data_IF_128344061763
#
_entry.id   IF_128344061763
#
_cell.length_a   1.000
_cell.length_b   1.000
_cell.length_c   1.000
_cell.angle_alpha   90.00
_cell.angle_beta   90.00
_cell.angle_gamma   90.00
#
_symmetry.space_group_name_H-M   'P 1'
#
loop_
_entity.id
_entity.type
_entity.pdbx_description
1 polymer ?
#
# COMPACT_ATOMS: atom_id res chain seq x y z
N UNK A 1 -82.42 8.58 -29.51
CA UNK A 1 -81.77 9.13 -28.24
C UNK A 1 -80.99 8.01 -27.64
N UNK A 2 -79.85 8.44 -27.86
CA UNK A 2 -79.15 9.48 -27.76
C UNK A 2 -78.20 9.69 -26.44
N UNK A 3 -77.22 9.29 -26.00
CA UNK A 3 -76.81 9.54 -25.03
C UNK A 3 -75.21 8.64 -24.96
N UNK A 4 -74.12 9.95 -25.05
CA UNK A 4 -72.46 10.10 -25.50
C UNK A 4 -72.13 9.91 -24.26
N UNK A 5 -71.49 8.75 -23.73
CA UNK A 5 -70.64 8.91 -22.86
C UNK A 5 -69.17 9.29 -23.10
N UNK A 6 -69.03 10.44 -22.17
CA UNK A 6 -67.52 11.14 -22.23
C UNK A 6 -66.32 10.23 -21.56
N UNK A 7 -65.58 9.29 -22.13
CA UNK A 7 -64.22 8.83 -21.16
C UNK A 7 -63.45 10.37 -21.03
N UNK A 8 -62.94 10.11 -19.73
CA UNK A 8 -61.98 11.10 -19.22
C UNK A 8 -60.79 10.42 -19.30
N UNK A 9 -59.84 10.59 -19.89
CA UNK A 9 -58.16 10.22 -20.38
C UNK A 9 -57.56 10.95 -18.83
N UNK A 10 -57.48 9.81 -18.00
CA UNK A 10 -56.65 10.41 -16.73
C UNK A 10 -55.14 9.77 -16.79
N UNK A 11 -54.37 10.68 -17.83
CA UNK A 11 -53.22 10.40 -17.73
C UNK A 11 -52.07 10.61 -16.21
N UNK A 12 -52.06 9.89 -15.53
CA UNK A 12 -51.13 9.73 -14.67
C UNK A 12 -49.97 9.80 -14.97
N UNK A 13 -48.75 10.54 -14.90
CA UNK A 13 -47.75 10.91 -15.56
C UNK A 13 -47.09 10.22 -14.41
N UNK A 14 -46.30 8.75 -14.24
CA UNK A 14 -45.59 8.66 -13.27
C UNK A 14 -43.94 8.82 -13.77
N UNK A 15 -43.71 9.80 -12.65
CA UNK A 15 -42.33 10.03 -12.51
C UNK A 15 -42.10 8.99 -11.99
N UNK A 16 -40.93 8.50 -13.06
CA UNK A 16 -39.37 7.38 -12.43
C UNK A 16 -38.48 8.03 -11.32
N UNK A 17 -38.49 7.69 -10.01
CA UNK A 17 -37.71 8.14 -9.43
C UNK A 17 -36.11 7.90 -10.27
N UNK A 18 -35.92 7.12 -10.79
CA UNK A 18 -34.20 7.03 -11.65
C UNK A 18 -33.90 8.10 -11.97
N UNK A 19 -34.38 9.17 -12.58
CA UNK A 19 -33.73 10.25 -12.75
C UNK A 19 -32.93 11.42 -12.01
N UNK A 20 -33.35 10.93 -10.76
CA UNK A 20 -32.70 12.14 -9.75
C UNK A 20 -31.21 11.91 -8.95
N UNK A 21 -31.00 10.25 -8.91
CA UNK A 21 -29.78 9.33 -8.64
C UNK A 21 -28.81 9.73 -9.55
N UNK A 22 -29.23 9.48 -11.07
CA UNK A 22 -27.65 9.83 -11.82
C UNK A 22 -27.76 10.86 -11.91
N UNK A 23 -28.44 12.23 -11.75
CA UNK A 23 -27.72 13.49 -11.64
C UNK A 23 -26.76 14.04 -10.22
N UNK A 24 -27.30 13.28 -9.14
CA UNK A 24 -26.45 13.92 -7.93
C UNK A 24 -25.13 12.69 -8.31
N UNK A 25 -25.44 11.97 -9.10
CA UNK A 25 -23.88 11.26 -8.96
C UNK A 25 -23.08 11.57 -10.25
N UNK A 26 -23.92 11.97 -11.22
CA UNK A 26 -22.74 13.20 -12.58
C UNK A 26 -22.23 14.35 -12.00
N UNK A 27 -22.97 15.05 -10.49
CA UNK A 27 -22.73 16.34 -10.40
C UNK A 27 -21.46 15.81 -9.12
N UNK A 28 -21.65 14.56 -8.69
CA UNK A 28 -20.58 14.31 -7.14
C UNK A 28 -19.72 14.32 -8.55
N UNK A 29 -19.35 13.30 -9.45
CA UNK A 29 -18.14 12.91 -10.82
C UNK A 29 -17.69 14.37 -10.96
N UNK A 30 -18.38 15.13 -11.15
CA UNK A 30 -18.31 16.51 -11.67
C UNK A 30 -17.28 17.68 -10.74
N UNK A 31 -17.80 17.77 -9.68
CA UNK A 31 -17.14 18.23 -8.23
C UNK A 31 -15.98 17.84 -8.36
N UNK A 32 -15.83 16.56 -8.39
CA UNK A 32 -14.41 15.49 -8.46
C UNK A 32 -13.46 16.07 -9.61
N UNK A 33 -13.70 16.50 -10.26
CA UNK A 33 -12.74 16.75 -11.58
C UNK A 33 -12.32 18.41 -11.15
N UNK A 34 -12.40 19.23 -10.31
CA UNK A 34 -11.60 20.08 -9.48
C UNK A 34 -10.76 20.10 -8.96
N UNK A 35 -11.00 18.77 -8.05
CA UNK A 35 -9.73 18.05 -7.05
C UNK A 35 -9.39 16.87 -7.92
N UNK A 36 -7.89 16.66 -7.85
CA UNK A 36 -7.27 15.35 -8.53
C UNK A 36 -8.40 14.02 -7.68
N UNK A 37 -7.90 13.12 -8.01
CA UNK A 37 -8.06 11.99 -7.42
C UNK A 37 -7.47 12.13 -6.13
N UNK A 38 -8.32 11.28 -5.08
CA UNK A 38 -7.80 11.01 -3.71
C UNK A 38 -7.31 9.30 -3.71
N UNK A 39 -6.02 9.23 -3.04
CA UNK A 39 -4.97 8.01 -3.19
C UNK A 39 -5.27 7.56 -1.58
N UNK A 40 -5.62 6.66 -1.28
CA UNK A 40 -5.03 6.13 0.23
C UNK A 40 -4.02 4.97 0.19
N UNK A 41 -2.73 5.34 -0.06
CA UNK A 41 -1.39 4.50 -0.39
C UNK A 41 -1.44 3.58 0.71
N UNK A 42 -1.31 2.81 0.48
CA UNK A 42 -1.02 1.69 2.12
C UNK A 42 0.78 0.58 1.33
N UNK A 43 1.78 1.27 2.10
CA UNK A 43 2.71 0.66 1.81
C UNK A 43 3.02 -0.25 3.11
N UNK A 44 3.30 -1.38 1.84
CA UNK A 44 3.95 -2.68 2.68
C UNK A 44 4.91 -3.07 3.13
N UNK A 45 5.57 -4.16 3.90
CA UNK A 45 7.11 -4.28 3.71
C UNK A 45 7.91 -4.79 2.91
N UNK A 46 8.81 -4.77 2.61
CA UNK A 46 9.74 -5.24 1.43
C UNK A 46 10.54 -4.96 0.70
N UNK A 47 11.79 -5.11 -0.02
CA UNK A 47 12.86 -4.14 -0.23
C UNK A 47 11.86 -3.25 -1.52
N UNK A 48 10.81 -3.51 -2.35
CA UNK A 48 10.27 -2.61 -3.60
C UNK A 48 9.42 -1.43 -2.62
N UNK A 49 9.58 -1.72 -1.49
CA UNK A 49 8.74 0.09 -0.81
C UNK A 49 9.45 1.03 -1.00
N UNK A 50 10.46 1.32 -1.50
CA UNK A 50 11.11 2.78 -1.84
C UNK A 50 10.46 3.05 -3.25
N UNK A 51 9.95 2.24 -4.36
CA UNK A 51 9.22 2.21 -5.07
C UNK A 51 7.52 3.06 -5.13
N UNK A 52 7.36 3.04 -3.61
CA UNK A 52 6.39 4.02 -3.35
C UNK A 52 6.82 5.22 -3.55
N UNK A 53 7.78 5.82 -3.21
CA UNK A 53 8.52 7.17 -3.27
C UNK A 53 8.12 7.82 -4.73
N UNK A 54 8.40 7.41 -5.46
CA UNK A 54 8.01 7.53 -6.87
C UNK A 54 6.88 7.46 -7.39
N UNK A 55 6.05 6.66 -7.22
CA UNK A 55 4.53 6.71 -6.91
C UNK A 55 4.23 7.74 -6.65
N UNK A 56 4.31 8.07 -4.91
CA UNK A 56 3.65 9.26 -4.57
C UNK A 56 4.11 10.48 -5.80
N UNK A 57 5.56 10.36 -6.32
CA UNK A 57 5.45 11.88 -7.19
C UNK A 57 4.85 12.03 -8.07
N UNK A 58 4.80 10.41 -8.92
CA UNK A 58 3.81 10.33 -10.09
C UNK A 58 2.51 10.71 -9.95
N UNK A 59 2.09 10.01 -8.52
CA UNK A 59 0.18 10.88 -8.67
C UNK A 59 0.12 12.31 -8.63
N UNK A 60 1.39 12.51 -7.96
CA UNK A 60 0.83 14.25 -7.36
C UNK A 60 1.60 14.97 -8.29
N UNK A 61 2.60 14.86 -9.36
CA UNK A 61 2.40 15.38 -10.93
C UNK A 61 1.43 15.27 -11.67
N UNK A 62 0.41 14.04 -11.71
CA UNK A 62 -0.64 13.92 -12.17
C UNK A 62 -1.91 14.83 -11.56
N UNK A 63 -1.68 15.54 -10.88
CA UNK A 63 -2.60 15.64 -10.15
C UNK A 63 -3.55 15.48 -8.73
N UNK A 64 -2.98 14.33 -8.56
CA UNK A 64 -3.89 13.59 -7.60
C UNK A 64 -3.30 13.68 -6.24
N UNK A 65 -4.02 13.75 -5.29
CA UNK A 65 -4.06 13.78 -3.48
C UNK A 65 -3.17 12.58 -3.54
N UNK A 66 -2.29 12.21 -2.60
CA UNK A 66 -1.97 10.75 -2.10
C UNK A 66 -1.74 10.87 -0.15
N UNK A 67 -2.61 9.95 0.45
CA UNK A 67 -2.37 9.84 1.50
C UNK A 67 -1.76 8.64 2.05
N UNK A 68 -0.57 8.46 2.83
CA UNK A 68 -0.11 7.51 3.08
C UNK A 68 -0.36 6.61 4.22
N UNK A 69 -0.17 5.48 3.97
CA UNK A 69 -0.18 4.65 5.41
C UNK A 69 1.01 3.57 5.50
N UNK A 70 1.89 3.72 6.32
CA UNK A 70 3.01 2.66 6.25
C UNK A 70 2.75 1.43 7.02
N UNK A 71 3.19 0.59 6.91
CA UNK A 71 2.99 -0.69 7.91
C UNK A 71 4.22 -0.55 8.20
N UNK A 72 4.12 -1.24 9.78
CA UNK A 72 5.65 -1.85 10.74
C UNK A 72 6.58 -2.29 9.68
N UNK A 73 6.55 -3.12 8.94
CA UNK A 73 7.26 -3.91 7.99
C UNK A 73 7.50 -2.44 6.94
N UNK A 74 6.84 -2.17 6.76
CA UNK A 74 6.91 -0.74 5.76
C UNK A 74 8.05 0.09 6.24
N UNK A 75 7.74 0.83 7.15
CA UNK A 75 8.87 1.59 8.01
C UNK A 75 10.46 0.71 7.85
N UNK A 76 10.48 -0.18 7.80
CA UNK A 76 12.34 -0.69 7.81
C UNK A 76 12.68 -0.77 6.35
N UNK A 77 12.02 0.01 5.54
CA UNK A 77 12.12 0.38 4.26
C UNK A 77 12.64 1.77 3.77
N UNK A 78 11.02 2.53 4.31
CA UNK A 78 11.17 3.63 3.87
C UNK A 78 10.42 4.30 5.15
N UNK A 79 11.00 5.87 4.72
CA UNK A 79 10.39 6.39 6.30
C UNK A 79 9.51 7.37 6.18
N UNK A 80 8.05 7.14 7.16
CA UNK A 80 7.63 8.42 7.13
C UNK A 80 7.71 10.06 7.14
N UNK A 81 8.94 10.04 7.08
CA UNK A 81 9.15 11.91 6.97
C UNK A 81 9.65 11.70 5.42
N UNK A 82 10.14 10.35 4.55
CA UNK A 82 10.15 11.00 3.34
C UNK A 82 8.92 10.48 2.71
N UNK A 83 7.99 9.87 2.93
CA UNK A 83 6.66 9.67 2.44
C UNK A 83 5.62 10.82 3.06
N UNK A 84 5.93 11.89 4.05
CA UNK A 84 5.25 13.02 4.55
C UNK A 84 5.30 13.93 3.18
N UNK A 85 6.99 14.38 3.50
CA UNK A 85 7.38 15.14 2.17
C UNK A 85 7.39 15.08 0.89
N UNK A 86 7.19 14.18 0.35
CA UNK A 86 6.57 13.43 -1.21
C UNK A 86 5.29 14.00 -1.24
N UNK A 87 4.53 13.31 -0.47
CA UNK A 87 2.60 13.72 -0.77
C UNK A 87 2.39 14.79 -0.17
N UNK A 88 3.03 15.28 0.60
CA UNK A 88 2.71 16.47 1.42
C UNK A 88 1.48 16.73 2.43
N UNK A 89 1.28 15.46 3.00
CA UNK A 89 0.49 15.18 3.60
C UNK A 89 0.85 14.25 4.60
N UNK A 90 -0.10 13.95 5.39
CA UNK A 90 0.41 13.06 7.29
C UNK A 90 0.51 11.62 6.97
N UNK A 91 1.59 11.16 7.47
CA UNK A 91 1.78 9.77 6.77
C UNK A 91 1.17 8.96 8.30
N UNK A 92 0.32 8.39 7.95
CA UNK A 92 -0.53 6.73 8.99
C UNK A 92 0.41 6.05 9.50
N UNK A 93 1.29 5.96 10.96
CA UNK A 93 1.68 4.63 11.14
C UNK A 93 1.20 3.26 12.23
N UNK A 94 0.22 4.09 12.89
CA UNK A 94 -0.77 3.09 14.24
C UNK A 94 -2.09 3.37 13.87
N UNK A 95 -2.64 2.48 14.43
CA UNK A 95 -4.14 3.31 14.41
C UNK A 95 -3.86 4.05 15.88
N UNK A 96 -3.10 4.36 16.83
CA UNK A 96 -3.04 5.16 17.82
C UNK A 96 -3.25 6.47 17.55
N UNK A 97 -2.12 6.95 16.97
CA UNK A 97 -1.85 7.87 15.69
C UNK A 97 -2.95 8.79 16.06
N UNK A 98 -4.09 8.64 15.73
CA UNK A 98 -5.63 8.87 15.35
C UNK A 98 -5.95 9.77 16.75
N UNK A 99 -4.98 10.28 17.37
CA UNK A 99 -5.45 11.07 18.90
C UNK A 99 -6.63 11.45 19.27
N UNK A 100 -7.37 12.16 18.09
CA UNK A 100 -8.82 12.75 18.75
C UNK A 100 -9.63 12.33 18.01
N UNK A 101 -9.72 11.51 17.68
CA UNK A 101 -11.03 10.76 17.01
C UNK A 101 -10.90 9.78 16.81
N UNK A 102 -10.35 8.76 18.28
CA UNK A 102 -10.08 7.82 18.12
C UNK A 102 -10.97 6.27 17.65
N UNK A 103 -12.37 6.10 17.50
CA UNK A 103 -13.64 5.48 16.36
C UNK A 103 -13.91 5.92 15.15
N UNK A 104 -13.64 6.95 14.83
CA UNK A 104 -14.39 7.43 13.38
C UNK A 104 -13.30 7.71 12.48
N UNK A 105 -11.74 8.08 12.96
CA UNK A 105 -10.62 8.88 12.21
C UNK A 105 -10.20 7.79 11.29
N UNK A 106 -10.05 6.50 11.08
CA UNK A 106 -10.04 5.40 10.26
C UNK A 106 -11.13 5.11 9.47
N UNK A 107 -12.65 4.98 9.66
CA UNK A 107 -13.09 5.05 8.58
C UNK A 107 -13.47 6.01 8.00
N UNK A 108 -13.13 7.10 8.62
CA UNK A 108 -13.14 8.81 7.62
C UNK A 108 -12.26 8.52 6.71
N UNK A 109 -10.48 7.98 6.77
CA UNK A 109 -9.67 8.14 6.03
C UNK A 109 -10.02 7.37 4.75
N UNK A 110 -10.68 5.80 5.18
CA UNK A 110 -10.67 5.28 4.39
C UNK A 110 -11.86 5.71 3.09
N UNK A 111 -12.76 6.20 4.08
CA UNK A 111 -13.90 7.20 2.86
C UNK A 111 -13.87 8.14 2.25
N UNK A 112 -12.86 9.04 2.64
CA UNK A 112 -12.09 9.86 1.50
C UNK A 112 -11.66 9.58 0.43
N UNK A 113 -10.92 8.97 0.73
CA UNK A 113 -9.88 7.95 -0.60
C UNK A 113 -11.31 7.64 -1.52
N UNK A 114 -10.59 8.08 -2.78
CA UNK A 114 -11.26 7.54 -4.42
C UNK A 114 -10.81 6.40 -4.70
N UNK A 115 -9.77 5.64 -4.24
CA UNK A 115 -9.50 4.17 -4.44
C UNK A 115 -8.08 3.78 -3.65
N UNK A 116 -7.95 3.09 -3.08
CA UNK A 116 -7.39 2.30 -1.81
C UNK A 116 -6.36 1.38 -2.68
N UNK A 117 -4.71 2.00 -2.64
CA UNK A 117 -3.90 0.96 -3.34
C UNK A 117 -2.89 0.46 -2.42
N UNK A 118 -2.82 -0.67 -2.13
CA UNK A 118 -1.49 -2.02 -1.73
C UNK A 118 -0.55 -1.77 -2.25
N UNK A 119 0.47 -1.13 -2.08
CA UNK A 119 1.59 -0.80 -3.13
C UNK A 119 3.18 -0.60 -1.85
N UNK A 120 3.95 -1.61 -2.07
CA UNK A 120 4.20 -3.26 -2.36
C UNK A 120 3.01 -3.76 -1.24
N UNK A 121 2.51 -4.77 -1.88
CA UNK A 121 1.50 -5.77 -1.36
C UNK A 121 2.20 -7.01 -0.83
N UNK A 122 2.46 -7.73 -0.13
CA UNK A 122 3.51 -8.94 0.60
C UNK A 122 2.55 -10.30 0.28
N UNK A 123 3.38 -10.71 0.51
CA UNK A 123 2.45 -12.28 0.55
C UNK A 123 1.87 -12.16 1.92
N UNK A 124 1.94 -11.92 3.00
CA UNK A 124 0.93 -11.54 4.02
C UNK A 124 0.07 -10.67 4.19
N UNK A 125 0.40 -9.56 4.18
CA UNK A 125 -0.71 -8.45 3.66
C UNK A 125 -1.72 -9.08 3.12
N UNK A 126 -1.10 -9.99 1.25
CA UNK A 126 -2.66 -11.03 0.62
C UNK A 126 -3.25 -11.55 1.17
N UNK A 127 -2.88 -12.35 2.29
CA UNK A 127 -3.10 -13.54 3.04
C UNK A 127 -4.31 -12.90 4.03
N UNK A 128 -3.83 -11.70 4.65
CA UNK A 128 -5.01 -11.08 5.89
C UNK A 128 -5.67 -10.17 5.00
N UNK A 129 -5.65 -9.85 3.64
CA UNK A 129 -6.73 -9.04 3.21
C UNK A 129 -8.06 -10.19 2.80
N UNK A 130 -7.56 -11.41 2.18
CA UNK A 130 -8.32 -12.72 1.72
C UNK A 130 -9.11 -13.51 3.19
N UNK A 131 -8.43 -13.45 4.43
CA UNK A 131 -8.72 -13.68 5.65
C UNK A 131 -9.34 -13.22 6.49
N UNK A 132 -9.40 -11.70 5.67
CA UNK A 132 -11.02 -10.49 6.34
C UNK A 132 -10.41 -10.50 8.00
N UNK A 133 -8.13 -10.09 8.03
CA UNK A 133 -7.81 -9.86 9.33
C UNK A 133 -7.49 -8.84 9.22
N UNK A 134 -7.90 -7.61 10.76
CA UNK A 134 -7.86 -6.67 10.89
C UNK A 134 -6.55 -6.43 12.30
N UNK A 135 -5.08 -6.82 12.01
CA UNK A 135 -4.51 -6.67 13.03
C UNK A 135 -3.74 -5.07 13.10
N UNK A 136 -3.80 -4.48 12.20
CA UNK A 136 -3.09 -3.23 12.25
C UNK A 136 -3.73 -2.65 11.11
N UNK A 137 -3.34 -0.99 11.20
CA UNK A 137 -4.13 0.27 11.01
C UNK A 137 -4.01 0.15 9.39
N UNK A 138 -3.55 -0.66 8.68
CA UNK A 138 -3.48 -0.74 7.29
C UNK A 138 -4.44 -1.72 6.83
N UNK A 139 -4.71 -3.20 7.51
CA UNK A 139 -5.75 -4.49 7.16
C UNK A 139 -7.02 -3.45 7.79
N UNK A 140 -7.10 -2.79 9.16
CA UNK A 140 -8.67 -2.07 9.19
C UNK A 140 -8.80 -1.11 8.44
N UNK A 141 -7.90 -0.27 7.71
CA UNK A 141 -8.91 0.45 6.64
C UNK A 141 -9.04 -0.18 5.36
N UNK A 142 -8.33 -1.40 5.05
CA UNK A 142 -8.77 -2.17 3.70
C UNK A 142 -10.18 -2.84 4.44
N UNK A 143 -10.29 -3.08 5.17
CA UNK A 143 -11.65 -4.26 5.64
C UNK A 143 -12.61 -3.41 5.43
N UNK A 144 -12.81 -1.66 6.04
CA UNK A 144 -13.62 -1.18 6.45
C UNK A 144 -13.83 0.17 5.39
N UNK A 145 -13.18 -0.38 4.21
CA UNK A 145 -13.26 0.68 2.69
C UNK A 145 -14.75 0.49 2.23
N UNK A 146 -15.28 1.29 1.58
CA UNK A 146 -16.23 1.07 0.77
C UNK A 146 -15.64 1.21 -1.20
N UNK A 147 -14.75 1.76 -1.19
CA UNK A 147 -13.75 2.35 -2.13
C UNK A 147 -13.18 1.06 -2.85
N UNK A 148 -13.11 0.88 -4.02
CA UNK A 148 -12.00 0.18 -4.77
C UNK A 148 -10.98 0.20 -4.29
N UNK A 149 -10.69 -1.20 -4.80
CA UNK A 149 -9.12 -1.66 -4.30
C UNK A 149 -8.17 -2.24 -4.98
N UNK A 150 -7.11 -1.58 -5.20
CA UNK A 150 -5.52 -2.48 -5.74
C UNK A 150 -4.53 -2.58 -5.36
N UNK A 151 -4.15 -3.93 -5.47
CA UNK A 151 -3.09 -4.33 -5.02
C UNK A 151 -2.23 -4.74 -5.77
N UNK A 152 -0.83 -4.08 -5.60
CA UNK A 152 0.30 -4.46 -6.61
C UNK A 152 1.54 -5.45 -5.44
N UNK A 153 1.29 -6.86 -5.86
CA UNK A 153 1.88 -7.59 -5.51
C UNK A 153 3.08 -7.64 -5.37
N UNK A 154 4.33 -7.78 -4.30
CA UNK A 154 5.88 -7.87 -4.83
C UNK A 154 6.56 -8.72 -3.33
N UNK A 155 7.25 -9.75 -4.05
CA UNK A 155 7.31 -10.56 -3.37
C UNK A 155 9.00 -11.28 -4.15
N UNK A 156 9.22 -12.06 -3.43
CA UNK A 156 10.20 -13.45 -3.85
C UNK A 156 9.62 -14.36 -5.01
N UNK A 157 10.36 -15.03 -5.84
CA UNK A 157 9.53 -16.08 -7.05
C UNK A 157 8.60 -17.15 -6.27
N UNK A 158 9.20 -18.07 -5.17
CA UNK A 158 9.01 -18.77 -4.65
C UNK A 158 7.67 -18.49 -3.89
N UNK A 159 7.68 -17.27 -3.38
CA UNK A 159 6.26 -16.80 -2.56
C UNK A 159 5.40 -16.33 -3.41
N UNK A 160 5.45 -15.67 -4.69
CA UNK A 160 4.41 -16.00 -5.55
C UNK A 160 3.52 -17.06 -5.92
N UNK A 161 4.89 -17.96 -6.33
CA UNK A 161 4.38 -19.59 -7.05
C UNK A 161 3.93 -19.88 -5.85
N UNK A 162 3.56 -20.18 -4.79
CA UNK A 162 3.26 -20.66 -3.36
C UNK A 162 1.81 -20.63 -4.00
N UNK A 163 1.48 -22.34 -3.69
CA UNK A 163 -0.19 -22.25 -3.85
C UNK A 163 -1.35 -21.40 -2.85
N UNK A 164 -0.98 -21.08 -1.67
CA UNK A 164 -1.30 -20.67 -0.46
C UNK A 164 -1.56 -18.83 -1.21
N UNK A 165 -0.48 -18.17 -1.69
CA UNK A 165 -0.38 -17.02 -2.48
C UNK A 165 -1.21 -16.58 -3.89
N UNK A 166 -0.80 -17.59 -4.27
CA UNK A 166 -2.32 -17.98 -5.51
C UNK A 166 -3.49 -18.21 -5.43
N UNK A 167 -3.79 -18.82 -4.29
CA UNK A 167 -5.53 -19.01 -3.84
C UNK A 167 -5.31 -17.60 -3.43
N UNK A 168 -4.89 -16.86 -2.18
CA UNK A 168 -5.54 -15.46 -1.52
C UNK A 168 -5.11 -14.88 -2.83
N UNK A 169 -4.91 -14.65 -3.89
CA UNK A 169 -4.64 -13.51 -5.24
C UNK A 169 -6.12 -13.60 -5.69
N UNK A 170 -6.45 -15.47 -6.13
CA UNK A 170 -7.28 -15.82 -6.68
C UNK A 170 -8.48 -15.14 -6.13
N UNK A 171 -8.52 -15.23 -4.82
CA UNK A 171 -9.67 -14.72 -3.41
C UNK A 171 -10.15 -13.34 -4.02
N UNK A 172 -9.29 -12.84 -3.81
CA UNK A 172 -9.13 -11.22 -3.88
C UNK A 172 -9.80 -11.06 -5.14
N UNK A 173 -9.14 -11.74 -6.43
CA UNK A 173 -9.92 -11.38 -7.47
C UNK A 173 -11.45 -11.63 -7.59
N UNK A 174 -11.97 -12.59 -7.11
CA UNK A 174 -13.44 -13.24 -7.20
C UNK A 174 -13.94 -12.47 -5.99
N UNK A 175 -12.93 -11.66 -5.29
CA UNK A 175 -13.81 -10.40 -4.16
C UNK A 175 -14.32 -9.12 -4.67
N UNK A 176 -13.90 -9.05 -5.67
CA UNK A 176 -13.73 -7.45 -6.80
C UNK A 176 -12.28 -6.64 -6.39
N UNK A 177 -11.57 -7.15 -5.75
CA UNK A 177 -9.99 -6.50 -5.50
C UNK A 177 -9.10 -6.40 -6.66
N UNK A 178 -8.92 -5.28 -7.76
CA UNK A 178 -7.45 -5.21 -8.79
C UNK A 178 -6.98 -5.61 -7.98
N UNK A 179 -6.23 -7.12 -8.53
CA UNK A 179 -4.58 -7.60 -8.25
C UNK A 179 -4.06 -7.46 -9.33
N UNK A 180 -2.77 -6.70 -9.65
CA UNK A 180 -2.14 -6.54 -10.67
C UNK A 180 -0.99 -7.79 -10.66
N UNK A 181 -0.58 -8.06 -11.99
CA UNK A 181 0.43 -9.45 -11.35
C UNK A 181 2.10 -8.63 -11.70
N UNK A 182 2.70 -8.99 -10.71
CA UNK A 182 3.90 -8.94 -10.61
C UNK A 182 4.61 -9.23 -12.06
N UNK A 183 5.81 -8.17 -12.10
CA UNK A 183 6.71 -8.42 -13.47
C UNK A 183 7.49 -9.39 -13.26
N UNK A 184 8.12 -10.09 -14.21
CA UNK A 184 9.05 -10.87 -14.46
C UNK A 184 10.45 -10.22 -14.44
N UNK A 185 11.74 -10.95 -14.24
CA UNK A 185 13.06 -10.09 -14.18
C UNK A 185 13.85 -10.88 -12.50
N UNK A 186 14.95 -10.74 -12.63
CA UNK A 186 15.78 -10.72 -11.89
C UNK A 186 15.94 -9.99 -10.13
N UNK A 187 15.37 -10.99 -9.12
CA UNK A 187 15.10 -10.33 -7.98
C UNK A 187 16.54 -10.10 -7.12
N UNK A 188 16.61 -9.37 -6.18
CA UNK A 188 17.72 -8.89 -5.43
C UNK A 188 18.16 -10.37 -4.67
N UNK A 189 17.50 -11.05 -4.26
CA UNK A 189 18.07 -12.66 -3.86
C UNK A 189 18.91 -13.27 -5.08
N UNK A 190 18.68 -12.88 -6.30
CA UNK A 190 19.28 -14.01 -7.56
C UNK A 190 18.81 -14.75 -8.07
N UNK A 191 17.65 -14.65 -7.76
CA UNK A 191 16.27 -15.70 -8.27
C UNK A 191 15.77 -14.85 -9.46
N UNK A 192 15.32 -15.27 -10.73
CA UNK A 192 14.91 -14.96 -11.88
C UNK A 192 13.32 -15.54 -11.80
N UNK A 193 12.41 -14.54 -12.57
CA UNK A 193 10.85 -15.13 -12.62
C UNK A 193 10.23 -14.04 -12.58
N UNK A 194 8.45 -14.30 -11.97
CA UNK A 194 7.39 -13.48 -11.45
C UNK A 194 7.58 -13.32 -10.27
N UNK A 195 7.38 -11.96 -9.75
CA UNK A 195 7.18 -11.60 -8.14
C UNK A 195 7.84 -10.01 -8.14
N UNK A 196 8.32 -9.43 -8.85
CA UNK A 196 8.89 -7.72 -8.83
C UNK A 196 7.82 -6.63 -9.04
N UNK A 197 7.87 -5.83 -8.15
CA UNK A 197 6.53 -5.05 -8.09
C UNK A 197 7.33 -4.19 -9.40
N UNK A 198 5.80 -3.91 -10.42
CA UNK A 198 5.76 -3.53 -11.06
C UNK A 198 6.29 -1.98 -11.60
N UNK A 199 6.50 -1.48 -12.38
CA UNK A 199 7.33 0.01 -12.07
C UNK A 199 5.98 1.24 -12.01
N UNK A 200 6.66 2.08 -10.94
CA UNK A 200 5.50 3.30 -11.19
C UNK A 200 5.30 3.78 -11.90
N UNK A 201 5.27 4.19 -13.21
CA UNK A 201 4.37 4.73 -14.15
C UNK A 201 3.08 3.30 -14.73
N UNK A 202 3.67 2.20 -14.56
CA UNK A 202 2.87 1.25 -15.37
C UNK A 202 1.52 1.12 -13.78
N UNK A 203 1.75 1.02 -12.58
CA UNK A 203 0.82 1.47 -11.45
C UNK A 203 0.35 2.53 -11.37
N UNK A 204 0.82 3.64 -12.48
CA UNK A 204 -0.11 4.56 -12.41
C UNK A 204 -1.05 4.58 -13.65
N UNK A 205 -1.06 3.89 -14.54
CA UNK A 205 -1.82 3.62 -15.48
C UNK A 205 -3.13 2.76 -15.08
N UNK A 206 -2.51 2.01 -14.04
CA UNK A 206 -3.40 1.28 -13.73
C UNK A 206 -4.56 1.44 -12.40
N UNK A 207 -4.27 2.39 -11.50
CA UNK A 207 -4.53 3.65 -10.99
C UNK A 207 -5.79 4.34 -12.25
N UNK A 208 -5.15 4.94 -13.02
CA UNK A 208 -6.15 5.59 -13.77
C UNK A 208 -6.95 5.09 -14.52
N UNK A 209 -7.07 3.79 -15.15
CA UNK A 209 -7.87 2.86 -15.59
C UNK A 209 -8.41 2.65 -14.48
N UNK A 210 -8.45 2.36 -13.33
CA UNK A 210 -9.60 1.72 -11.80
C UNK A 210 -10.64 3.32 -11.55
N UNK A 211 -10.27 4.45 -12.27
CA UNK A 211 -10.53 5.30 -11.31
C UNK A 211 -11.29 6.27 -12.93
N UNK A 212 -11.20 5.75 -14.30
CA UNK A 212 -11.72 6.42 -15.23
C UNK A 212 -11.29 7.73 -15.82
N UNK A 213 -9.39 7.83 -15.43
CA UNK A 213 -9.17 9.22 -15.79
C UNK A 213 -7.79 8.95 -16.66
N UNK A 214 -8.34 10.07 -17.59
CA UNK A 214 -7.25 10.47 -18.54
C UNK A 214 -6.54 10.96 -18.24
N UNK A 215 -5.23 10.31 -18.10
CA UNK A 215 -4.02 10.61 -17.44
C UNK A 215 -2.89 10.86 -18.28
N UNK A 216 -2.02 11.25 -18.44
CA UNK A 216 -0.83 11.44 -19.52
C UNK A 216 0.35 10.37 -18.50
N UNK A 217 0.42 9.31 -19.03
CA UNK A 217 1.28 7.93 -18.58
C UNK A 217 2.74 8.48 -18.75
N UNK A 218 3.84 8.81 -17.94
CA UNK A 218 5.18 9.13 -18.48
C UNK A 218 5.81 7.51 -19.05
N UNK A 219 6.07 7.66 -20.14
CA UNK A 219 6.54 6.48 -21.16
C UNK A 219 7.81 5.67 -20.25
N UNK A 220 8.03 4.50 -20.24
CA UNK A 220 9.01 3.90 -19.40
C UNK A 220 9.91 4.19 -20.28
N UNK A 221 11.08 5.14 -19.81
CA UNK A 221 12.30 3.98 -20.57
C UNK A 221 12.41 3.18 -20.29
N UNK A 222 13.42 2.25 -21.42
CA UNK A 222 12.95 0.97 -21.68
C UNK A 222 14.28 0.50 -20.30
N UNK A 223 14.18 -0.67 -19.38
CA UNK A 223 15.01 -0.99 -18.76
C UNK A 223 16.33 -0.86 -19.05
N UNK A 224 17.43 -0.01 -18.22
CA UNK A 224 18.81 0.00 -19.08
C UNK A 224 19.04 -1.57 -18.90
N UNK A 225 19.07 -2.25 -19.05
CA UNK A 225 19.00 -3.89 -19.14
C UNK A 225 20.41 -4.26 -19.41
N UNK A 226 21.46 -3.42 -19.92
CA UNK A 226 22.42 -3.77 -20.22
C UNK A 226 23.88 -3.12 -19.48
N UNK A 227 24.00 -2.55 -18.33
CA UNK A 227 25.21 -1.66 -18.61
C UNK A 227 25.54 -2.29 -16.57
N UNK A 228 24.62 -2.97 -16.04
CA UNK A 228 24.90 -3.73 -14.51
C UNK A 228 25.54 -5.01 -14.47
N UNK A 229 25.92 -5.30 -15.43
CA UNK A 229 26.70 -6.95 -15.77
C UNK A 229 28.67 -6.40 -15.54
N UNK A 230 29.28 -5.81 -14.90
CA UNK A 230 30.34 -5.20 -13.96
C UNK A 230 30.19 -6.88 -12.49
N UNK A 231 30.53 -7.51 -12.72
CA UNK A 231 31.01 -8.18 -11.76
C UNK A 231 31.49 -7.09 -10.68
N UNK A 232 30.44 -7.08 -9.73
CA UNK A 232 30.69 -6.20 -8.29
C UNK A 232 31.72 -7.39 -7.71
N UNK A 233 33.18 -7.50 -7.72
CA UNK A 233 33.99 -7.71 -7.14
C UNK A 233 33.62 -7.31 -5.64
N UNK A 234 33.04 -8.47 -4.90
CA UNK A 234 33.33 -8.32 -3.37
C UNK A 234 34.15 -8.45 -2.75
N UNK A 235 34.69 -7.52 -2.13
CA UNK A 235 35.97 -7.49 -1.66
C UNK A 235 35.50 -8.09 -0.24
N UNK A 236 36.60 -9.77 -0.20
CA UNK A 236 36.31 -10.14 1.35
C UNK A 236 35.80 -9.33 2.30
N UNK A 237 34.41 -9.94 3.33
CA UNK A 237 34.01 -9.55 4.13
C UNK A 237 34.76 -9.50 5.22
N UNK A 238 35.72 -10.58 5.27
CA UNK A 238 36.42 -11.24 6.30
C UNK A 238 37.43 -10.14 6.96
N UNK A 239 37.49 -8.90 6.75
CA UNK A 239 38.48 -7.82 7.25
C UNK A 239 37.46 -7.29 8.30
N UNK A 240 36.20 -6.87 8.12
CA UNK A 240 35.25 -5.94 9.06
C UNK A 240 34.91 -7.01 10.51
N UNK A 241 35.06 -8.12 10.46
CA UNK A 241 34.40 -9.33 11.65
C UNK A 241 35.78 -9.01 12.49
N UNK A 242 36.96 -8.75 12.38
CA UNK A 242 38.37 -9.19 13.18
C UNK A 242 38.64 -7.88 13.96
N UNK A 243 38.25 -7.36 13.28
CA UNK A 243 38.61 -5.88 14.22
C UNK A 243 37.78 -5.25 15.67
N UNK A 244 37.26 -6.24 15.94
CA UNK A 244 36.54 -5.90 17.22
C UNK A 244 37.80 -6.53 18.37
N UNK A 245 38.56 -5.89 18.84
CA UNK A 245 39.69 -5.89 19.76
C UNK A 245 38.89 -6.92 21.41
N UNK A 246 39.66 -7.63 22.23
CA UNK A 246 39.20 -8.40 22.80
C UNK A 246 39.04 -7.47 24.35
N UNK A 247 39.25 -6.34 24.62
CA UNK A 247 39.88 -5.63 25.32
C UNK A 247 38.39 -5.45 26.24
N UNK A 248 37.44 -5.74 25.82
CA UNK A 248 35.46 -5.18 26.32
C UNK A 248 35.57 -6.80 27.03
N UNK A 249 35.64 -7.47 26.77
CA UNK A 249 35.23 -8.43 27.34
C UNK A 249 36.14 -8.85 29.00
N UNK A 250 37.49 -8.25 29.07
CA UNK A 250 37.88 -8.68 30.04
C UNK A 250 37.31 -7.40 31.51
N UNK A 251 36.73 -6.60 30.79
CA UNK A 251 36.49 -5.29 31.82
C UNK A 251 34.71 -5.58 32.50
N UNK A 252 34.70 -6.77 31.70
CA UNK A 252 33.23 -6.97 31.85
C UNK A 252 33.45 -8.42 33.25
N UNK A 253 34.31 -9.20 33.14
CA UNK A 253 34.52 -10.40 33.78
C UNK A 253 35.95 -9.71 35.06
N UNK A 254 36.50 -8.85 34.98
CA UNK A 254 36.96 -7.78 36.27
C UNK A 254 35.88 -7.32 37.16
N UNK A 255 34.69 -6.32 37.07
CA UNK A 255 33.43 -6.12 37.32
C UNK A 255 32.61 -7.30 37.98
N UNK A 256 32.56 -8.18 37.80
CA UNK A 256 31.67 -9.38 37.70
C UNK A 256 32.11 -10.27 39.13
N UNK A 257 33.88 -10.45 39.35
CA UNK A 257 34.11 -10.77 40.04
C UNK A 257 33.98 -9.56 41.93
N UNK A 258 34.68 -8.40 40.95
CA UNK A 258 34.38 -6.95 42.54
C UNK A 258 33.03 -7.32 42.77
N UNK A 259 32.28 -7.38 42.40
CA UNK A 259 30.85 -7.59 42.97
C UNK A 259 30.29 -8.38 43.80
N UNK A 260 30.80 -9.97 43.67
CA UNK A 260 30.43 -10.65 44.37
C UNK A 260 31.97 -10.90 45.57
N UNK A 261 32.65 -10.42 45.89
CA UNK A 261 33.17 -9.86 46.88
C UNK A 261 32.65 -8.80 47.85
N UNK A 262 32.16 -8.02 47.75
CA UNK A 262 31.02 -7.07 48.65
C UNK A 262 30.01 -7.83 48.83
N UNK A 263 29.29 -8.91 48.30
CA UNK A 263 28.15 -9.40 49.19
C UNK A 263 28.12 -10.08 50.31
N UNK A 264 29.89 -10.64 50.05
CA UNK A 264 30.30 -11.80 51.03
C UNK A 264 29.98 -11.16 52.71
N UNK A 265 30.92 -9.73 52.59
CA UNK A 265 31.45 -9.45 54.02
C UNK A 265 30.21 -8.41 55.08
N UNK A 266 28.75 -8.24 54.41
CA UNK A 266 27.55 -8.36 54.70
C UNK A 266 26.94 -8.81 55.80
N UNK A 267 27.30 -10.41 55.93
CA UNK A 267 26.72 -11.48 56.17
C UNK A 267 27.23 -12.01 57.56
N UNK A 268 28.24 -11.76 58.64
CA UNK A 268 28.68 -12.16 59.71
C UNK A 268 27.60 -10.96 60.92
#
# INVERSE_FOLDING_TARGET
MGGASKRSDDTMGIHSPIRADQREHASSRRAHRMSGPRILLVIGGGIAAYKACELVRLIRKAGGEVTCVLTEGGQQFVTPMALAALSENKVYTSLFDLKDEVEMGHIQLSREADLVVVCPATADMLAKMAAGIADDLATTLILATDKPVLTVPAMNVKMWEHHATQRNADWLRQAGVAVMDPDEGPMACGEFGPGRMPEPPAILGRIAAELDLDIEVPELAPPAAAQLAAPVTQAPVDDVLTAREPEAEAEVEEQAEADIEVEDDEAE
#
